data_IF_049311303584
#
_entry.id   IF_049311303584
#
_cell.length_a   1.000
_cell.length_b   1.000
_cell.length_c   1.000
_cell.angle_alpha   90.00
_cell.angle_beta   90.00
_cell.angle_gamma   90.00
#
_symmetry.space_group_name_H-M   'P 1'
#
loop_
_entity.id
_entity.type
_entity.pdbx_description
1 polymer ?
#
# COMPACT_ATOMS: atom_id res chain seq x y z
N UNK A 1 15.12 31.86 3.56
CA UNK A 1 14.24 31.21 2.99
C UNK A 1 14.37 30.43 2.15
N UNK A 2 15.24 30.06 1.29
CA UNK A 2 16.18 28.54 0.62
C UNK A 2 16.05 27.63 1.33
N UNK A 3 16.49 28.01 3.08
CA UNK A 3 17.12 26.94 3.79
C UNK A 3 15.82 26.67 4.33
N UNK A 4 14.82 27.37 4.91
CA UNK A 4 13.37 26.95 4.82
C UNK A 4 13.07 25.40 3.92
N UNK A 5 13.02 26.38 2.39
CA UNK A 5 12.39 25.12 1.93
C UNK A 5 13.38 23.54 1.93
N UNK A 6 14.45 23.88 2.18
CA UNK A 6 15.17 22.80 2.36
C UNK A 6 15.09 21.95 3.42
N UNK A 7 14.98 22.84 4.49
CA UNK A 7 14.76 22.03 6.02
C UNK A 7 13.26 21.43 5.41
N UNK A 8 12.13 21.64 5.11
CA UNK A 8 10.94 21.41 5.03
C UNK A 8 10.84 20.05 3.89
N UNK A 9 11.25 20.32 3.17
CA UNK A 9 11.77 19.31 1.84
C UNK A 9 11.43 17.79 2.16
N UNK A 10 10.27 17.51 1.52
CA UNK A 10 9.47 16.19 1.58
C UNK A 10 10.02 15.02 0.74
N UNK A 11 9.84 13.98 0.65
CA UNK A 11 9.56 12.87 -0.42
C UNK A 11 7.92 12.60 -0.13
N UNK A 12 7.73 12.79 -1.88
CA UNK A 12 6.27 12.32 -2.45
C UNK A 12 6.43 11.08 -2.76
N UNK A 13 5.30 9.60 -1.89
CA UNK A 13 5.30 8.35 -2.14
C UNK A 13 4.08 8.09 -2.99
N UNK A 14 4.05 7.33 -3.67
CA UNK A 14 2.92 6.32 -4.02
C UNK A 14 2.93 4.97 -3.88
N UNK A 15 2.13 4.24 -3.47
CA UNK A 15 1.95 3.36 -3.07
C UNK A 15 0.61 2.30 -3.83
N UNK A 16 1.39 1.15 -4.23
CA UNK A 16 0.28 0.55 -5.06
C UNK A 16 -0.12 -0.67 -4.29
N UNK A 17 -1.20 -1.11 -3.91
CA UNK A 17 -1.13 -2.02 -3.34
C UNK A 17 -2.54 -2.89 -3.67
N UNK A 18 -2.08 -4.14 -3.17
CA UNK A 18 -3.26 -5.46 -3.42
C UNK A 18 -3.26 -5.95 -2.36
N UNK A 19 -4.18 -6.82 -2.06
CA UNK A 19 -4.46 -8.24 -0.92
C UNK A 19 -3.67 -9.32 -1.98
N UNK A 20 -3.53 -9.60 -0.54
CA UNK A 20 -2.30 -10.92 -1.05
C UNK A 20 -3.38 -12.31 -1.40
N UNK A 21 -3.36 -13.15 -2.15
CA UNK A 21 -4.51 -14.29 -2.46
C UNK A 21 -5.52 -14.24 -2.22
N UNK A 22 -6.12 -12.88 -2.81
CA UNK A 22 -7.73 -12.10 -2.32
C UNK A 22 -8.77 -13.02 -3.26
N UNK A 23 -8.27 -13.64 -4.55
CA UNK A 23 -9.34 -14.72 -5.00
C UNK A 23 -9.38 -15.96 -4.26
N UNK A 24 -8.33 -16.37 -3.60
CA UNK A 24 -8.17 -17.99 -2.56
C UNK A 24 -9.74 -17.65 -1.81
N UNK A 25 -9.03 -16.04 -0.76
CA UNK A 25 -10.02 -15.99 -0.17
C UNK A 25 -11.59 -16.03 -0.50
N UNK A 26 -12.09 -15.53 -1.60
CA UNK A 26 -13.28 -15.42 -2.17
C UNK A 26 -13.87 -16.94 -2.50
N UNK A 27 -13.03 -17.50 -3.04
CA UNK A 27 -13.15 -18.90 -3.49
C UNK A 27 -13.42 -19.68 -2.01
N UNK A 28 -12.52 -19.70 -1.44
CA UNK A 28 -12.60 -20.26 -0.13
C UNK A 28 -13.55 -20.06 1.11
N UNK A 29 -14.18 -18.33 0.85
CA UNK A 29 -14.82 -18.34 1.89
C UNK A 29 -16.14 -17.51 1.26
N UNK A 30 -16.13 -17.19 0.47
CA UNK A 30 -17.13 -16.46 -0.49
C UNK A 30 -17.19 -14.93 -0.94
N UNK A 31 -17.66 -14.47 -1.82
CA UNK A 31 -18.09 -12.99 -2.03
C UNK A 31 -18.02 -12.30 -0.48
N UNK A 32 -19.21 -12.81 0.23
CA UNK A 32 -19.39 -12.10 1.07
C UNK A 32 -18.02 -11.66 2.27
N UNK A 33 -17.22 -12.83 2.37
CA UNK A 33 -16.41 -12.62 2.93
C UNK A 33 -15.28 -11.81 2.88
N UNK A 34 -14.80 -11.88 1.10
CA UNK A 34 -14.17 -11.20 0.23
C UNK A 34 -14.26 -9.50 0.34
N UNK A 35 -15.42 -8.82 0.94
CA UNK A 35 -16.46 -7.73 0.99
C UNK A 35 -15.71 -7.41 2.17
N UNK A 36 -16.05 -8.31 3.11
CA UNK A 36 -15.56 -8.14 4.42
C UNK A 36 -14.10 -7.95 4.81
N UNK A 37 -13.44 -8.63 3.88
CA UNK A 37 -11.70 -8.78 4.05
C UNK A 37 -11.51 -6.66 3.14
N UNK A 38 -11.91 -6.25 2.58
CA UNK A 38 -11.99 -4.97 1.79
C UNK A 38 -12.13 -4.09 2.84
N UNK A 39 -13.17 -4.44 3.70
CA UNK A 39 -13.90 -3.40 4.38
C UNK A 39 -12.62 -3.33 5.80
N UNK A 40 -12.16 -3.88 6.21
CA UNK A 40 -10.83 -4.41 6.86
C UNK A 40 -9.74 -3.80 6.34
N UNK A 41 -9.41 -4.11 5.25
CA UNK A 41 -7.76 -3.45 4.73
C UNK A 41 -8.41 -1.75 4.62
N UNK A 42 -9.62 -1.25 4.03
CA UNK A 42 -9.97 0.20 4.22
C UNK A 42 -9.90 0.74 5.40
N UNK A 43 -10.34 -0.16 6.88
CA UNK A 43 -10.49 0.27 8.08
C UNK A 43 -8.91 0.83 8.22
N UNK A 44 -8.00 -0.55 8.40
CA UNK A 44 -7.01 -0.70 9.20
C UNK A 44 -6.13 -0.03 7.63
N UNK A 45 -5.71 0.52 6.68
CA UNK A 45 -5.31 1.68 6.18
C UNK A 45 -5.27 3.39 6.38
N UNK A 46 -6.97 3.40 6.87
CA UNK A 46 -7.20 4.29 7.75
C UNK A 46 -6.55 4.50 8.98
N UNK A 47 -6.65 3.53 9.64
CA UNK A 47 -5.52 3.46 10.79
C UNK A 47 -4.30 3.92 10.90
N UNK A 48 -3.53 3.29 9.87
CA UNK A 48 -2.04 3.04 9.50
C UNK A 48 -1.79 4.48 9.12
N UNK A 49 -2.02 4.99 8.21
CA UNK A 49 -2.04 6.19 7.28
C UNK A 49 -3.65 7.48 8.10
N UNK A 50 -2.98 7.91 9.20
CA UNK A 50 -4.14 8.68 9.59
C UNK A 50 -3.50 9.84 9.66
N UNK A 51 -2.38 9.92 9.38
CA UNK A 51 -1.97 11.29 9.48
C UNK A 51 -2.77 12.32 7.99
N UNK A 52 -2.65 13.70 8.22
CA UNK A 52 -3.09 14.71 7.15
C UNK A 52 -2.78 14.46 6.06
N UNK A 53 -1.05 14.38 5.62
CA UNK A 53 -0.21 14.46 4.39
C UNK A 53 -0.07 13.08 3.75
N UNK A 54 -1.20 12.18 3.93
CA UNK A 54 -1.77 10.74 3.57
C UNK A 54 -3.16 11.10 2.66
N UNK A 55 -2.73 10.38 1.55
CA UNK A 55 -4.08 10.29 0.83
C UNK A 55 -4.52 8.57 0.49
N UNK A 56 -5.66 8.22 0.82
CA UNK A 56 -6.05 6.91 0.49
C UNK A 56 -7.20 6.87 -0.77
N UNK A 57 -7.11 5.95 -1.67
CA UNK A 57 -8.07 5.66 -2.38
C UNK A 57 -8.40 4.17 -2.89
N UNK A 58 -9.32 3.97 -3.53
CA UNK A 58 -9.30 2.24 -3.72
C UNK A 58 -9.27 2.72 -5.28
N UNK A 59 -8.68 1.82 -5.82
CA UNK A 59 -8.30 1.80 -7.27
C UNK A 59 -8.94 0.99 -8.09
N UNK A 60 -9.06 -0.28 -7.54
CA UNK A 60 -9.83 -1.12 -8.66
C UNK A 60 -10.43 -2.33 -7.46
N UNK A 61 -10.96 -3.61 -8.17
CA UNK A 61 -11.19 -4.10 -6.94
C UNK A 61 -10.72 -4.56 -5.48
N UNK A 62 -9.46 -5.08 -5.52
CA UNK A 62 -8.86 -5.28 -4.35
C UNK A 62 -7.83 -4.20 -3.88
N UNK A 63 -7.75 -3.20 -5.43
CA UNK A 63 -6.64 -2.69 -5.29
C UNK A 63 -6.65 -1.27 -4.57
N UNK A 64 -5.46 -0.84 -3.88
CA UNK A 64 -5.56 0.39 -3.16
C UNK A 64 -4.56 1.48 -3.58
N UNK A 65 -4.65 2.61 -3.65
CA UNK A 65 -3.48 3.31 -3.48
C UNK A 65 -2.73 4.63 -2.28
N UNK A 66 -2.11 4.83 -1.90
CA UNK A 66 -1.66 5.75 -1.09
C UNK A 66 -1.03 6.62 -1.08
N UNK A 67 -1.05 7.79 -1.57
CA UNK A 67 -0.04 9.17 -1.65
C UNK A 67 -0.01 9.43 -0.29
N UNK A 68 1.73 9.78 -0.09
CA UNK A 68 1.57 10.22 0.66
C UNK A 68 3.03 11.13 1.22
N UNK A 69 3.47 12.11 1.92
CA UNK A 69 4.55 12.93 2.11
C UNK A 69 5.34 12.56 3.54
N UNK A 70 6.47 12.06 3.07
CA UNK A 70 7.37 11.98 4.20
C UNK A 70 8.79 12.74 4.51
N UNK A 71 8.69 13.06 5.96
CA UNK A 71 9.83 13.92 5.97
C UNK A 71 11.48 12.88 5.85
N UNK A 72 12.31 13.47 5.52
CA UNK A 72 13.54 12.89 4.64
C UNK A 72 14.28 11.78 5.64
N UNK A 73 13.89 12.16 7.23
CA UNK A 73 13.91 11.19 8.09
C UNK A 73 13.15 9.61 8.24
N UNK A 74 12.05 9.54 7.46
CA UNK A 74 11.06 8.96 7.37
C UNK A 74 11.23 8.08 6.60
N UNK A 75 11.31 6.75 6.53
CA UNK A 75 11.15 5.39 6.02
C UNK A 75 9.67 5.24 5.19
N UNK A 76 9.85 4.85 4.12
CA UNK A 76 8.87 4.11 3.44
C UNK A 76 8.35 2.69 4.15
N UNK A 77 9.35 2.18 4.38
CA UNK A 77 9.19 0.54 5.03
C UNK A 77 8.79 0.51 5.84
N UNK A 78 8.59 1.76 7.07
CA UNK A 78 8.04 1.84 8.01
C UNK A 78 6.52 1.83 7.73
N UNK A 79 6.18 2.99 6.92
CA UNK A 79 4.78 2.93 6.43
C UNK A 79 4.23 1.43 5.96
N UNK A 80 4.74 0.86 5.25
CA UNK A 80 4.78 -0.69 4.89
C UNK A 80 4.08 -1.51 5.86
N UNK A 81 5.26 -1.51 6.87
CA UNK A 81 5.29 -2.38 7.96
C UNK A 81 4.10 -2.42 9.01
N UNK A 82 3.67 -1.13 8.72
CA UNK A 82 2.43 -0.19 9.92
C UNK A 82 1.22 -0.93 8.85
N UNK A 83 1.20 -0.77 7.91
CA UNK A 83 0.00 -1.04 7.36
C UNK A 83 -0.52 -2.45 7.71
N UNK A 84 0.64 -3.55 7.11
CA UNK A 84 0.51 -4.85 7.70
C UNK A 84 0.30 -5.34 8.91
N UNK A 85 0.94 -4.33 9.77
CA UNK A 85 1.43 -5.12 11.31
C UNK A 85 -0.70 -4.76 11.93
N UNK A 86 -1.23 -3.52 11.11
CA UNK A 86 -3.07 -3.33 11.44
C UNK A 86 -3.52 -4.20 10.92
N UNK A 87 -3.09 -5.06 9.70
CA UNK A 87 -4.04 -5.94 9.22
C UNK A 87 -3.75 -6.88 9.93
N UNK A 88 -2.54 -7.36 11.06
CA UNK A 88 -2.64 -8.44 11.24
C UNK A 88 -3.24 -8.65 12.70
N UNK A 89 -3.96 -7.50 13.33
CA UNK A 89 -4.35 -7.27 13.94
C UNK A 89 -6.29 -7.86 14.23
N UNK A 90 -6.59 -8.22 12.87
CA UNK A 90 -7.55 -8.85 12.80
C UNK A 90 -8.26 -9.86 13.20
N UNK A 91 -9.61 -10.30 13.55
CA UNK A 91 -9.29 -11.50 13.64
C UNK A 91 -10.11 -12.29 12.77
N UNK A 92 -9.20 -12.99 12.12
CA UNK A 92 -10.03 -13.94 10.96
C UNK A 92 -9.37 -15.32 10.67
N UNK A 93 -10.22 -16.31 9.78
CA UNK A 93 -9.82 -17.57 9.66
C UNK A 93 -8.66 -17.73 8.61
N UNK A 94 -7.80 -16.49 7.97
CA UNK A 94 -6.89 -16.49 6.94
C UNK A 94 -6.17 -15.39 7.59
N UNK A 95 -5.19 -15.51 6.88
CA UNK A 95 -4.07 -14.63 6.88
C UNK A 95 -4.20 -13.17 6.06
N UNK A 96 -4.42 -12.27 6.66
CA UNK A 96 -4.96 -10.56 5.43
C UNK A 96 -3.45 -10.13 5.55
N UNK A 97 -2.88 -9.75 4.32
CA UNK A 97 -1.53 -9.02 3.85
C UNK A 97 -1.90 -8.57 2.40
N UNK A 98 -1.12 -7.08 2.42
CA UNK A 98 -0.88 -6.57 1.17
C UNK A 98 0.19 -6.53 0.94
N UNK A 99 0.07 -7.20 -0.80
CA UNK A 99 1.83 -6.70 -1.08
C UNK A 99 1.53 -4.79 -1.67
N UNK A 100 2.70 -4.27 -1.57
CA UNK A 100 2.87 -3.03 -2.04
C UNK A 100 4.16 -2.52 -2.60
N UNK A 101 3.30 -2.12 -3.62
CA UNK A 101 4.76 -1.23 -5.00
C UNK A 101 5.27 0.08 -4.43
N UNK A 102 6.23 0.63 -4.31
CA UNK A 102 6.36 1.98 -3.83
C UNK A 102 7.21 2.38 -5.08
N UNK A 103 6.79 3.96 -5.04
CA UNK A 103 7.54 5.01 -6.14
C UNK A 103 7.20 6.23 -5.24
N UNK A 104 8.68 6.50 -5.94
CA UNK A 104 9.26 7.97 -4.88
C UNK A 104 9.19 8.75 -5.81
N UNK A 105 8.20 9.94 -5.82
CA UNK A 105 8.44 11.30 -7.16
C UNK A 105 9.28 11.44 -7.18
N UNK A 106 9.92 11.93 -8.68
CA UNK A 106 11.02 12.74 -8.91
C UNK A 106 10.55 13.84 -9.76
N UNK A 107 11.82 15.07 -10.12
CA UNK A 107 11.46 16.08 -10.34
C UNK A 107 11.01 15.51 -12.57
N UNK A 108 10.03 15.90 -13.16
CA UNK A 108 10.09 15.75 -14.75
C UNK A 108 8.87 14.97 -14.67
N UNK A 109 8.47 13.53 -13.43
CA UNK A 109 7.66 12.56 -13.45
C UNK A 109 6.60 13.11 -13.47
N UNK A 110 5.50 12.59 -14.47
CA UNK A 110 4.27 13.31 -15.09
C UNK A 110 3.80 11.63 -14.24
N UNK A 111 2.07 12.46 -13.71
CA UNK A 111 1.26 10.99 -12.94
C UNK A 111 1.11 9.42 -13.25
N UNK A 112 0.97 9.91 -14.47
CA UNK A 112 1.06 8.45 -15.36
C UNK A 112 2.40 7.55 -15.12
N UNK A 113 3.55 8.15 -15.30
CA UNK A 113 4.91 7.45 -14.84
C UNK A 113 4.75 7.03 -13.51
N UNK A 114 4.08 7.69 -12.64
CA UNK A 114 4.38 7.54 -11.13
C UNK A 114 3.25 6.70 -10.83
N UNK A 115 2.56 6.79 -11.09
CA UNK A 115 1.43 5.14 -10.99
C UNK A 115 2.28 4.00 -11.74
N UNK A 116 2.60 4.20 -12.49
CA UNK A 116 3.20 2.71 -13.58
C UNK A 116 4.65 1.89 -13.14
N UNK A 117 5.49 3.12 -12.47
CA UNK A 117 6.62 2.85 -11.74
C UNK A 117 5.97 2.08 -10.30
N UNK A 118 5.42 2.42 -9.47
CA UNK A 118 4.73 1.86 -8.76
C UNK A 118 3.81 0.70 -8.77
N UNK A 119 3.28 0.37 -9.71
CA UNK A 119 2.56 -1.02 -10.37
C UNK A 119 3.29 -1.61 -10.92
N UNK A 120 4.86 -1.53 -11.50
CA UNK A 120 5.90 -2.21 -12.03
C UNK A 120 6.67 -2.57 -10.66
N UNK A 121 6.73 -1.99 -9.69
CA UNK A 121 7.22 -2.73 -8.34
C UNK A 121 6.49 -3.59 -7.45
N UNK A 122 5.23 -3.36 -7.73
CA UNK A 122 4.00 -3.83 -7.07
C UNK A 122 4.06 -5.40 -7.88
N UNK A 123 4.14 -5.74 -9.18
CA UNK A 123 4.10 -7.06 -9.73
C UNK A 123 5.10 -7.61 -9.73
N UNK A 124 6.81 -6.97 -8.75
CA UNK A 124 7.34 -7.59 -8.90
C UNK A 124 7.53 -8.11 -7.55
N UNK A 125 7.08 -7.69 -6.62
CA UNK A 125 6.89 -8.21 -5.23
C UNK A 125 6.02 -9.22 -5.28
N UNK A 126 4.97 -9.25 -6.44
CA UNK A 126 4.36 -9.90 -6.07
C UNK A 126 4.58 -11.61 -6.42
N UNK A 127 5.42 -11.07 -7.95
CA UNK A 127 6.07 -12.51 -8.38
C UNK A 127 6.89 -13.30 -7.02
N UNK A 128 7.54 -12.14 -6.54
CA UNK A 128 8.90 -12.63 -5.58
C UNK A 128 7.89 -13.45 -4.35
N UNK A 129 6.63 -12.64 -3.88
CA UNK A 129 5.65 -13.62 -3.24
C UNK A 129 5.47 -15.19 -3.55
N UNK A 130 5.00 -15.27 -4.74
CA UNK A 130 5.02 -16.31 -5.50
C UNK A 130 5.70 -17.17 -5.68
N UNK A 131 6.78 -16.36 -6.32
CA UNK A 131 8.35 -17.58 -6.45
C UNK A 131 8.33 -18.31 -5.33
N UNK A 132 8.27 -17.75 -4.04
CA UNK A 132 8.93 -18.05 -2.68
C UNK A 132 7.69 -19.04 -1.68
N UNK A 133 6.52 -18.89 -2.05
CA UNK A 133 5.20 -19.12 -1.56
C UNK A 133 4.41 -20.06 -2.41
N UNK A 134 4.54 -20.17 -3.66
CA UNK A 134 3.62 -20.88 -4.60
C UNK A 134 4.33 -22.05 -4.70
N UNK A 135 5.26 -23.16 -3.73
CA UNK A 135 5.31 -24.11 -4.13
C UNK A 135 5.21 -25.44 -3.33
#
# INVERSE_FOLDING_TARGET
KINSFNVNEKNLWLLMMDADYFKKINDTYGHLEGDHALSIIATSLKKACSRKDFFISRYGGDEFIVICELDKSEFIEDVCTSINAELDTAELPYKLSMSIGCALYSSGMNPENFIETADKELYRIKKEHHSVRGH
#
